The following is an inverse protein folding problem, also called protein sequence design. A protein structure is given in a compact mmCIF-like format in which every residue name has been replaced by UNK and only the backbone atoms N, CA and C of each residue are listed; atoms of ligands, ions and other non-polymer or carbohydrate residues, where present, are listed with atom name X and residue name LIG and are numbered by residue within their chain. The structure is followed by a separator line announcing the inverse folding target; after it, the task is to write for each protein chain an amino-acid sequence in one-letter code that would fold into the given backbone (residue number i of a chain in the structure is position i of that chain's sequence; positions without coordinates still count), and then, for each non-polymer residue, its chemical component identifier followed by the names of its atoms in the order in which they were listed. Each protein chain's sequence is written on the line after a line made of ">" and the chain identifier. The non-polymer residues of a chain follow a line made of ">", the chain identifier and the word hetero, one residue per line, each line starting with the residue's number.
data_IF_320312388605
#
_entry.id   IF_320312388605
#
_cell.length_a   1.000
_cell.length_b   1.000
_cell.length_c   1.000
_cell.angle_alpha   90.00
_cell.angle_beta   90.00
_cell.angle_gamma   90.00
#
_symmetry.space_group_name_H-M   'P 1'
#
loop_
_entity.id
_entity.type
_entity.pdbx_description
1 polymer ?
#
# COMPACT_ATOMS: atom_id res chain seq x y z
N UNK A 1 55.35 -8.49 -12.09
CA UNK A 1 54.76 -7.38 -12.73
C UNK A 1 53.30 -7.89 -12.81
N UNK A 2 52.44 -7.09 -11.78
CA UNK A 2 51.47 -7.17 -11.44
C UNK A 2 50.69 -5.98 -12.19
N UNK A 3 49.97 -5.75 -12.77
CA UNK A 3 49.07 -4.78 -13.61
C UNK A 3 47.50 -4.75 -12.38
N UNK A 4 46.89 -3.75 -12.37
CA UNK A 4 46.28 -3.13 -11.36
C UNK A 4 44.27 -3.43 -11.08
N UNK A 5 44.00 -3.31 -10.34
CA UNK A 5 42.86 -3.57 -9.87
C UNK A 5 42.00 -2.45 -10.05
N UNK A 6 41.16 -2.82 -10.70
CA UNK A 6 39.88 -1.71 -11.13
C UNK A 6 38.83 -1.70 -9.73
N UNK A 7 39.37 -0.55 -9.10
CA UNK A 7 38.68 -0.26 -7.82
C UNK A 7 37.15 0.62 -8.64
N UNK A 8 36.25 0.49 -8.37
CA UNK A 8 34.81 0.50 -8.85
C UNK A 8 34.33 2.03 -7.66
N UNK A 9 34.39 2.97 -8.01
CA UNK A 9 33.65 4.08 -7.26
C UNK A 9 32.66 4.12 -7.31
N UNK A 10 32.21 3.58 -5.92
CA UNK A 10 31.16 3.99 -5.44
C UNK A 10 31.05 5.02 -5.60
N UNK A 11 29.89 6.13 -6.60
CA UNK A 11 29.39 7.59 -6.24
C UNK A 11 28.80 7.20 -4.77
N UNK A 12 29.17 7.76 -4.12
CA UNK A 12 28.04 8.41 -2.41
C UNK A 12 27.75 9.23 -2.69
N UNK A 13 25.65 8.62 -2.73
CA UNK A 13 24.86 9.81 -2.55
C UNK A 13 24.78 9.93 -1.40
N UNK A 14 25.62 11.65 -1.41
CA UNK A 14 25.03 12.63 -0.34
C UNK A 14 23.79 13.41 -0.17
N UNK A 15 22.81 12.42 0.46
CA UNK A 15 21.70 13.21 0.97
C UNK A 15 21.83 12.71 2.60
N UNK A 16 22.59 13.86 3.23
CA UNK A 16 22.34 14.18 4.74
C UNK A 16 23.59 14.97 5.25
N UNK A 17 23.84 15.88 4.94
CA UNK A 17 24.88 16.72 5.58
C UNK A 17 24.29 18.39 5.83
N UNK A 18 23.53 18.54 6.88
CA UNK A 18 22.87 19.42 7.17
C UNK A 18 24.00 20.99 7.40
N UNK A 19 23.48 21.59 6.29
CA UNK A 19 24.31 22.84 6.35
C UNK A 19 24.09 23.89 5.05
N UNK A 20 22.87 24.43 5.74
CA UNK A 20 22.54 25.88 5.12
C UNK A 20 21.35 25.83 4.30
N UNK A 21 20.15 26.00 4.98
CA UNK A 21 19.10 27.02 3.65
C UNK A 21 18.53 25.69 2.90
N UNK A 22 18.26 24.68 3.31
CA UNK A 22 17.19 23.69 2.43
C UNK A 22 15.39 24.65 2.80
N UNK A 23 14.55 24.78 1.65
CA UNK A 23 12.97 24.63 2.19
C UNK A 23 12.46 23.01 2.29
N UNK A 24 11.96 22.85 2.65
CA UNK A 24 10.81 21.31 2.95
C UNK A 24 9.56 21.92 3.45
N UNK A 25 8.95 20.63 3.52
CA UNK A 25 7.66 20.86 4.05
C UNK A 25 7.41 19.78 5.48
N UNK A 26 6.63 20.11 6.04
CA UNK A 26 6.12 19.57 7.26
C UNK A 26 4.52 18.88 7.73
N UNK A 27 4.09 17.87 7.61
CA UNK A 27 2.81 17.48 7.81
C UNK A 27 2.33 18.30 9.13
N UNK A 28 1.37 18.37 8.97
CA UNK A 28 0.61 19.04 10.29
C UNK A 28 -0.15 18.63 10.50
N UNK A 29 -0.28 17.32 12.26
CA UNK A 29 -1.18 16.43 12.62
C UNK A 29 -2.86 17.02 12.16
N UNK A 30 -3.74 16.36 12.12
CA UNK A 30 -4.74 16.40 12.29
C UNK A 30 -5.53 17.43 13.63
N UNK A 31 -6.40 18.50 13.35
CA UNK A 31 -6.79 18.55 15.01
C UNK A 31 -8.37 18.32 15.06
N UNK A 32 -8.84 17.90 16.23
CA UNK A 32 -10.08 17.31 16.93
C UNK A 32 -10.98 18.61 16.34
N UNK A 33 -10.87 19.87 16.64
CA UNK A 33 -11.45 20.77 16.64
C UNK A 33 -11.74 21.50 14.83
N UNK A 34 -10.95 20.72 13.75
CA UNK A 34 -11.14 21.11 12.57
C UNK A 34 -11.67 20.55 11.68
N UNK A 35 -12.27 21.53 10.22
CA UNK A 35 -12.93 21.04 9.58
C UNK A 35 -12.25 20.11 8.85
N UNK A 36 -12.81 18.90 8.09
CA UNK A 36 -12.31 17.49 7.94
C UNK A 36 -11.68 18.08 6.56
N UNK A 37 -10.45 17.76 6.10
CA UNK A 37 -9.54 18.03 4.76
C UNK A 37 -10.31 17.38 3.68
N UNK A 38 -10.11 18.23 2.56
CA UNK A 38 -10.65 18.43 1.57
C UNK A 38 -10.00 16.88 0.67
N UNK A 39 -11.54 16.31 -0.47
CA UNK A 39 -10.62 15.13 -0.74
C UNK A 39 -9.78 15.31 -2.24
N UNK A 40 -9.39 14.13 -2.94
CA UNK A 40 -8.11 14.44 -3.63
C UNK A 40 -9.28 13.10 -4.14
N UNK A 41 -8.55 12.53 -5.46
CA UNK A 41 -8.55 11.10 -5.98
C UNK A 41 -8.29 9.71 -4.79
N UNK A 42 -7.54 10.36 -4.15
CA UNK A 42 -6.99 9.08 -3.60
C UNK A 42 -7.06 9.05 -2.44
N UNK A 43 -8.29 10.02 -1.88
CA UNK A 43 -9.26 10.14 -0.06
C UNK A 43 -8.65 11.54 -0.13
N UNK A 44 -8.98 11.76 1.54
CA UNK A 44 -8.56 12.71 2.52
C UNK A 44 -6.70 13.36 2.21
N UNK A 45 -7.06 14.56 2.02
CA UNK A 45 -5.26 14.98 1.87
C UNK A 45 -4.97 15.40 3.05
N UNK A 46 -3.75 15.73 3.19
CA UNK A 46 -2.67 15.95 4.42
C UNK A 46 -2.63 17.53 4.21
N UNK A 47 -2.22 17.91 5.18
CA UNK A 47 -2.31 19.59 5.61
C UNK A 47 -0.59 19.65 5.80
N UNK A 48 -0.09 20.53 5.12
CA UNK A 48 1.23 20.80 5.37
C UNK A 48 1.83 21.82 5.17
N UNK A 49 2.43 22.34 5.99
CA UNK A 49 3.58 23.71 6.26
C UNK A 49 4.58 23.45 5.71
N UNK A 50 4.79 24.75 4.84
CA UNK A 50 6.39 24.86 4.42
C UNK A 50 7.30 25.15 5.74
N UNK A 51 8.62 24.74 5.62
CA UNK A 51 9.57 25.35 6.35
C UNK A 51 10.53 25.84 5.75
N UNK A 52 11.28 27.24 5.90
CA UNK A 52 12.26 27.82 5.15
C UNK A 52 13.43 28.38 6.09
N UNK A 53 14.86 28.02 5.80
CA UNK A 53 15.45 27.86 7.06
C UNK A 53 15.15 27.78 8.49
N UNK A 54 14.35 26.47 8.66
CA UNK A 54 13.93 26.09 9.98
C UNK A 54 12.93 26.10 10.44
N UNK A 55 11.99 27.21 9.69
CA UNK A 55 11.13 28.03 10.37
C UNK A 55 10.01 27.69 10.03
N UNK A 56 8.70 27.14 10.08
CA UNK A 56 7.63 26.98 9.48
C UNK A 56 7.08 27.90 9.39
N UNK A 57 6.80 27.93 7.73
CA UNK A 57 5.99 29.36 7.48
C UNK A 57 4.56 29.31 8.09
N UNK A 58 3.70 30.21 8.12
CA UNK A 58 2.41 30.79 8.59
C UNK A 58 1.63 29.96 8.27
N UNK A 59 1.49 29.86 6.44
CA UNK A 59 0.49 29.32 5.84
C UNK A 59 0.28 27.94 5.40
N UNK A 60 -0.59 27.15 5.94
CA UNK A 60 -0.71 25.60 5.71
C UNK A 60 -1.34 25.62 4.37
N UNK A 61 -1.47 24.19 3.62
CA UNK A 61 -2.08 23.68 2.59
C UNK A 61 -2.07 22.19 2.64
N UNK A 62 -3.44 22.39 1.85
CA UNK A 62 -4.17 20.62 1.80
C UNK A 62 -3.16 20.64 0.29
N UNK A 63 -2.75 18.74 0.00
CA UNK A 63 -1.82 18.35 -0.94
C UNK A 63 -2.33 16.92 -1.09
N UNK A 64 -2.27 16.12 -2.27
CA UNK A 64 -2.40 14.72 -1.95
C UNK A 64 -1.50 13.94 -0.85
N UNK A 65 -1.83 13.05 -0.63
CA UNK A 65 -1.41 11.96 0.71
C UNK A 65 -0.65 10.99 -0.21
N UNK A 66 -0.98 10.39 -1.64
CA UNK A 66 -0.72 9.13 -1.62
C UNK A 66 0.46 9.87 -2.91
N UNK A 67 0.47 10.79 -3.63
CA UNK A 67 1.48 11.41 -5.07
C UNK A 67 2.23 12.52 -4.52
N UNK A 68 3.58 12.36 -4.83
CA UNK A 68 4.31 13.33 -4.44
C UNK A 68 4.73 14.42 -5.58
N UNK A 69 4.52 13.18 -7.15
CA UNK A 69 4.24 14.73 -8.25
C UNK A 69 3.00 15.20 -8.29
N UNK A 70 3.01 16.69 -8.46
CA UNK A 70 1.48 17.43 -9.13
C UNK A 70 0.99 17.07 -10.25
N UNK A 71 1.88 16.01 -11.12
CA UNK A 71 1.92 15.32 -12.40
C UNK A 71 0.34 14.08 -12.23
N UNK A 72 0.71 13.62 -11.05
CA UNK A 72 0.22 12.43 -10.88
C UNK A 72 -0.98 12.96 -9.96
N UNK A 73 -1.23 13.47 -9.21
CA UNK A 73 -2.45 14.40 -8.33
C UNK A 73 -1.79 15.93 -8.31
N UNK A 74 -2.69 16.63 -9.08
CA UNK A 74 -2.36 18.44 -9.04
C UNK A 74 -3.50 18.83 -7.96
N UNK A 75 -3.72 17.75 -6.96
CA UNK A 75 -4.32 18.84 -5.74
C UNK A 75 -3.29 19.60 -4.81
N UNK A 76 -3.92 20.84 -5.00
CA UNK A 76 -3.24 21.80 -4.22
C UNK A 76 -4.57 22.85 -3.75
N UNK A 77 -4.76 23.03 -2.05
CA UNK A 77 -5.68 24.17 -2.00
C UNK A 77 -4.61 25.03 -0.52
N UNK A 78 -5.03 26.26 -0.41
CA UNK A 78 -4.64 26.88 0.97
C UNK A 78 -5.30 26.48 2.23
N UNK A 79 -5.35 26.54 3.23
CA UNK A 79 -6.34 26.30 4.31
C UNK A 79 -7.62 26.97 4.26
N UNK A 80 -6.76 28.62 4.23
CA UNK A 80 -7.81 29.76 4.28
C UNK A 80 -8.42 29.93 2.90
N UNK A 81 -7.99 29.11 1.77
CA UNK A 81 -9.02 29.11 0.73
C UNK A 81 -10.50 29.06 0.65
N UNK A 82 -11.26 29.83 0.30
CA UNK A 82 -12.81 29.47 0.26
C UNK A 82 -12.82 29.62 -1.42
N UNK A 83 -13.53 28.17 -1.41
CA UNK A 83 -13.73 27.57 -2.58
C UNK A 83 -15.13 27.94 -2.60
N UNK A 84 -15.41 28.48 -4.39
CA UNK A 84 -16.66 28.35 -4.76
C UNK A 84 -17.47 27.49 -4.95
N UNK A 85 -19.17 27.28 -4.99
CA UNK A 85 -19.62 26.11 -5.06
C UNK A 85 -19.43 25.35 -6.59
N UNK A 86 -18.84 26.20 -7.44
CA UNK A 86 -18.70 26.15 -8.96
C UNK A 86 -16.95 25.12 -8.97
N UNK A 87 -16.35 25.69 -7.88
CA UNK A 87 -14.91 24.87 -8.08
C UNK A 87 -15.13 23.75 -7.29
N UNK A 88 -15.90 23.38 -5.95
CA UNK A 88 -16.80 22.50 -5.49
C UNK A 88 -16.93 21.14 -6.35
N UNK A 89 -17.89 21.53 -7.13
CA UNK A 89 -18.50 20.82 -8.18
C UNK A 89 -17.05 19.66 -9.26
N UNK A 90 -16.51 20.69 -9.76
CA UNK A 90 -15.43 20.56 -10.56
C UNK A 90 -14.59 19.58 -10.11
N UNK A 91 -13.92 19.95 -9.06
CA UNK A 91 -13.30 19.16 -7.94
C UNK A 91 -14.22 17.72 -7.80
N UNK A 92 -14.97 17.47 -7.53
CA UNK A 92 -15.73 16.15 -7.28
C UNK A 92 -15.87 15.32 -8.57
N UNK A 93 -16.33 16.15 -9.34
CA UNK A 93 -16.31 15.42 -11.21
C UNK A 93 -14.64 14.79 -11.58
N UNK A 94 -13.53 15.25 -11.13
CA UNK A 94 -12.20 15.10 -11.10
C UNK A 94 -12.06 13.93 -10.20
N UNK A 95 -12.47 13.85 -8.92
CA UNK A 95 -12.06 13.49 -8.16
C UNK A 95 -12.80 12.28 -8.33
N UNK A 96 -14.29 11.70 -9.25
CA UNK A 96 -15.14 11.01 -10.02
C UNK A 96 -14.25 10.08 -11.09
N UNK A 97 -13.36 10.85 -11.86
CA UNK A 97 -12.95 10.26 -12.83
C UNK A 97 -11.67 9.49 -12.53
N UNK A 98 -11.14 10.30 -11.82
CA UNK A 98 -10.21 9.04 -10.84
C UNK A 98 -10.43 7.62 -10.35
N UNK A 99 -11.61 7.43 -10.48
CA UNK A 99 -12.15 6.23 -9.69
C UNK A 99 -11.58 5.03 -10.06
N UNK A 100 -11.23 3.75 -9.77
CA UNK A 100 -11.36 2.76 -10.95
C UNK A 100 -12.75 2.87 -11.55
N UNK A 101 -12.38 2.07 -12.83
CA UNK A 101 -13.79 1.71 -13.77
C UNK A 101 -14.47 0.63 -13.40
N UNK A 102 -14.37 -0.14 -12.98
CA UNK A 102 -14.53 -0.84 -12.05
C UNK A 102 -15.28 -1.18 -10.78
N UNK A 103 -16.36 -1.28 -10.01
CA UNK A 103 -16.17 -1.61 -8.57
C UNK A 103 -15.99 -2.63 -7.90
N UNK A 104 -15.71 -2.89 -6.86
CA UNK A 104 -15.20 -3.88 -6.07
C UNK A 104 -16.04 -4.69 -6.65
N UNK A 105 -17.66 -4.83 -6.55
CA UNK A 105 -18.36 -5.40 -6.47
C UNK A 105 -18.22 -6.30 -8.45
N UNK A 106 -18.12 -5.45 -9.10
CA UNK A 106 -18.01 -5.82 -10.23
C UNK A 106 -16.74 -6.66 -10.80
N UNK A 107 -15.52 -6.42 -9.90
CA UNK A 107 -14.51 -7.26 -10.07
C UNK A 107 -14.81 -8.06 -9.52
N UNK A 108 -15.23 -9.09 -8.10
CA UNK A 108 -15.43 -10.05 -7.83
C UNK A 108 -16.28 -10.42 -8.67
N UNK A 109 -17.79 -10.39 -9.24
CA UNK A 109 -18.46 -11.39 -10.13
C UNK A 109 -17.75 -11.27 -11.20
N UNK A 110 -16.90 -10.95 -11.75
CA UNK A 110 -16.54 -10.54 -12.88
C UNK A 110 -15.25 -12.13 -13.11
N UNK A 111 -14.57 -12.15 -11.74
CA UNK A 111 -13.42 -12.93 -11.07
C UNK A 111 -14.26 -14.22 -11.38
N UNK A 112 -14.95 -14.09 -10.31
CA UNK A 112 -15.88 -15.52 -10.61
C UNK A 112 -16.64 -15.76 -11.56
N UNK A 113 -17.10 -15.43 -12.73
CA UNK A 113 -16.90 -16.00 -14.31
C UNK A 113 -15.62 -16.38 -14.63
N UNK A 114 -14.86 -15.10 -14.99
CA UNK A 114 -13.36 -15.38 -15.43
C UNK A 114 -13.00 -16.84 -14.70
N UNK A 115 -13.05 -17.34 -13.70
CA UNK A 115 -12.38 -18.64 -12.99
C UNK A 115 -13.41 -20.38 -13.96
N UNK A 116 -14.35 -19.73 -14.29
CA UNK A 116 -15.55 -20.49 -14.73
C UNK A 116 -15.01 -20.61 -16.23
N UNK A 117 -14.89 -19.65 -16.87
CA UNK A 117 -14.10 -20.10 -18.30
C UNK A 117 -13.42 -21.42 -18.70
N UNK A 118 -13.36 -21.76 -20.11
CA UNK A 118 -12.32 -22.75 -20.46
C UNK A 118 -11.09 -22.09 -20.14
N UNK A 119 -9.95 -22.44 -20.53
CA UNK A 119 -8.39 -22.28 -20.38
C UNK A 119 -8.09 -21.41 -22.02
N UNK A 120 -8.79 -22.16 -22.61
CA UNK A 120 -8.77 -21.05 -24.50
C UNK A 120 -9.25 -20.07 -24.03
N UNK A 121 -10.35 -20.03 -23.46
CA UNK A 121 -10.79 -18.71 -23.32
C UNK A 121 -10.65 -17.46 -22.05
N UNK A 122 -9.58 -17.11 -21.38
CA UNK A 122 -9.38 -17.02 -20.10
C UNK A 122 -8.05 -16.07 -20.69
N UNK A 123 -8.57 -14.43 -21.06
CA UNK A 123 -7.30 -13.65 -21.46
C UNK A 123 -7.32 -12.53 -20.45
N UNK A 124 -5.82 -12.40 -20.81
CA UNK A 124 -5.68 -10.87 -20.15
C UNK A 124 -4.87 -10.27 -21.04
N UNK A 125 -5.98 -8.91 -20.78
CA UNK A 125 -4.81 -7.57 -22.04
C UNK A 125 -4.06 -7.21 -20.74
N UNK A 126 -2.30 -7.35 -21.03
CA UNK A 126 -1.08 -6.17 -20.78
C UNK A 126 -1.17 -4.74 -21.17
N UNK A 127 -1.56 -4.37 -22.00
CA UNK A 127 -2.70 -2.94 -22.06
C UNK A 127 -3.23 -1.98 -21.51
N UNK A 128 -3.91 -2.98 -20.98
CA UNK A 128 -4.97 -2.17 -20.04
C UNK A 128 -4.97 -3.02 -18.79
N UNK A 129 -4.21 -3.86 -18.63
CA UNK A 129 -3.62 -4.14 -17.29
C UNK A 129 -5.39 -5.05 -16.84
N UNK A 130 -5.89 -5.75 -17.52
CA UNK A 130 -7.03 -6.18 -17.06
C UNK A 130 -7.77 -7.94 -17.26
N UNK A 131 -8.20 -8.44 -16.64
CA UNK A 131 -9.11 -9.83 -16.96
C UNK A 131 -9.69 -9.30 -17.98
N UNK A 132 -10.15 -10.33 -18.93
CA UNK A 132 -11.19 -10.01 -20.05
C UNK A 132 -12.03 -11.56 -20.25
N UNK A 133 -13.41 -10.90 -20.18
CA UNK A 133 -14.58 -11.83 -20.22
C UNK A 133 -14.68 -11.58 -22.00
N UNK A 134 -14.71 -12.93 -22.81
CA UNK A 134 -15.30 -12.91 -23.53
C UNK A 134 -15.97 -11.89 -24.38
N UNK A 135 -17.21 -10.81 -23.96
CA UNK A 135 -17.43 -9.79 -24.18
C UNK A 135 -17.06 -8.67 -24.39
N UNK A 136 -15.66 -8.92 -24.16
CA UNK A 136 -14.89 -7.74 -23.60
C UNK A 136 -13.68 -7.63 -25.27
N UNK A 137 -13.74 -8.51 -25.80
CA UNK A 137 -12.29 -8.74 -26.92
C UNK A 137 -12.39 -7.78 -28.09
N UNK A 138 -13.80 -7.71 -28.28
CA UNK A 138 -13.94 -6.82 -29.23
C UNK A 138 -12.99 -5.43 -29.12
N UNK A 139 -13.37 -5.26 -27.82
CA UNK A 139 -12.86 -3.50 -27.52
C UNK A 139 -10.68 -3.63 -27.38
N UNK A 140 -10.69 -5.00 -27.21
CA UNK A 140 -8.88 -5.42 -27.07
C UNK A 140 -8.58 -5.89 -28.20
N UNK A 141 -9.51 -5.93 -29.70
CA UNK A 141 -8.54 -6.59 -30.56
C UNK A 141 -7.50 -6.20 -30.90
N UNK A 142 -6.82 -4.85 -31.10
CA UNK A 142 -5.93 -4.47 -31.03
C UNK A 142 -4.56 -4.64 -30.46
N UNK A 143 -5.34 -4.97 -28.89
CA UNK A 143 -4.36 -4.47 -27.70
C UNK A 143 -3.13 -6.06 -27.46
N UNK A 144 -2.09 -5.52 -26.65
CA UNK A 144 -1.73 -6.75 -26.23
C UNK A 144 -2.20 -7.84 -25.43
N UNK A 145 -2.12 -8.99 -25.99
CA UNK A 145 -3.29 -9.65 -24.58
C UNK A 145 -2.80 -11.11 -24.36
N UNK A 146 -2.98 -11.47 -23.62
CA UNK A 146 -1.89 -13.11 -23.26
C UNK A 146 -3.18 -13.75 -23.16
N UNK A 147 -3.17 -15.29 -23.43
CA UNK A 147 -4.32 -16.54 -23.71
C UNK A 147 -4.12 -17.00 -22.92
N UNK A 148 -4.91 -18.05 -22.52
CA UNK A 148 -4.81 -19.49 -22.15
C UNK A 148 -4.24 -19.25 -19.97
N UNK A 149 -4.73 -18.19 -19.58
CA UNK A 149 -4.22 -17.65 -18.33
C UNK A 149 -4.62 -18.88 -17.14
N UNK A 150 -3.71 -19.03 -16.72
CA UNK A 150 -3.74 -20.77 -16.05
C UNK A 150 -4.37 -19.95 -14.75
N UNK A 151 -5.03 -20.98 -13.44
CA UNK A 151 -5.36 -20.88 -12.28
C UNK A 151 -3.90 -20.59 -11.43
N UNK A 152 -3.17 -21.08 -11.62
CA UNK A 152 -1.45 -20.42 -11.25
C UNK A 152 -1.30 -19.32 -11.60
N UNK A 153 -1.30 -18.67 -12.33
CA UNK A 153 -0.93 -17.18 -13.04
C UNK A 153 -1.91 -16.41 -12.12
N UNK A 154 -3.46 -16.84 -11.84
CA UNK A 154 -4.37 -15.95 -11.36
C UNK A 154 -4.00 -15.67 -9.87
N UNK A 155 -3.17 -16.75 -9.25
CA UNK A 155 -2.82 -16.84 -7.54
C UNK A 155 -1.84 -16.17 -7.32
N UNK A 156 -0.87 -15.50 -8.46
CA UNK A 156 0.54 -14.63 -8.34
C UNK A 156 0.04 -13.64 -9.76
N UNK A 157 -1.15 -12.22 -9.05
CA UNK A 157 -1.14 -11.64 -10.16
C UNK A 157 0.19 -10.30 -9.81
N UNK A 158 0.97 -10.75 -8.94
CA UNK A 158 2.57 -9.62 -9.54
C UNK A 158 3.41 -10.14 -10.78
N UNK A 159 2.86 -11.28 -11.10
CA UNK A 159 3.31 -11.70 -12.57
C UNK A 159 3.14 -11.39 -13.91
N UNK A 160 1.64 -10.97 -13.22
CA UNK A 160 0.57 -10.79 -14.58
C UNK A 160 0.80 -9.40 -14.87
N UNK A 161 0.70 -8.75 -13.82
CA UNK A 161 0.12 -7.30 -13.51
C UNK A 161 2.01 -6.83 -13.59
N UNK A 162 2.25 -5.65 -14.98
CA UNK A 162 3.48 -5.01 -14.62
C UNK A 162 3.78 -4.20 -13.18
N UNK A 163 4.89 -4.03 -12.26
CA UNK A 163 4.81 -3.17 -11.56
C UNK A 163 4.99 -1.26 -11.49
N UNK A 164 4.39 -0.76 -10.41
CA UNK A 164 4.02 0.54 -10.67
C UNK A 164 5.18 0.99 -10.11
N UNK A 165 6.55 1.01 -10.84
CA UNK A 165 7.44 1.70 -10.26
C UNK A 165 8.02 3.41 -10.16
N UNK A 166 7.07 3.59 -10.18
CA UNK A 166 6.98 5.30 -10.39
C UNK A 166 7.23 6.19 -8.80
N UNK A 167 8.63 6.17 -8.50
CA UNK A 167 8.88 6.04 -7.23
C UNK A 167 8.13 7.71 -6.32
N UNK A 168 7.73 8.73 -7.18
CA UNK A 168 7.00 9.64 -6.57
C UNK A 168 5.51 9.58 -6.54
N UNK A 169 4.77 7.63 -6.92
CA UNK A 169 3.52 7.60 -6.73
C UNK A 169 3.02 6.17 -5.83
N UNK A 170 3.22 5.37 -6.50
CA UNK A 170 3.08 4.11 -6.30
C UNK A 170 4.78 3.37 -5.45
N UNK A 171 5.38 3.74 -6.27
CA UNK A 171 6.83 3.06 -6.03
C UNK A 171 7.16 1.54 -5.80
N UNK A 172 6.21 0.64 -6.40
CA UNK A 172 5.99 -0.38 -6.81
C UNK A 172 7.48 -1.32 -6.09
N UNK A 173 7.90 -1.93 -5.54
CA UNK A 173 9.29 -2.38 -5.24
C UNK A 173 8.83 -4.08 -5.00
N UNK A 174 9.19 -4.49 -5.77
CA UNK A 174 8.44 -6.12 -5.62
C UNK A 174 9.10 -7.09 -4.96
N UNK A 175 9.51 -7.91 -4.02
CA UNK A 175 10.02 -8.99 -2.96
C UNK A 175 10.66 -9.91 -4.26
N UNK A 176 11.69 -10.45 -4.17
CA UNK A 176 12.25 -10.98 -4.45
C UNK A 176 11.49 -12.01 -4.00
N UNK A 177 11.52 -13.72 -4.48
CA UNK A 177 10.83 -15.11 -4.32
C UNK A 177 11.85 -15.34 -3.19
N UNK A 178 13.20 -15.57 -3.02
CA UNK A 178 13.71 -15.74 -1.71
C UNK A 178 13.45 -15.09 -0.48
N UNK A 179 13.21 -13.80 -0.64
CA UNK A 179 12.74 -12.72 0.52
C UNK A 179 11.06 -13.60 0.87
N UNK A 180 10.27 -13.55 0.17
CA UNK A 180 8.68 -13.69 0.51
C UNK A 180 9.34 -15.40 0.88
N UNK A 181 9.77 -16.42 0.71
CA UNK A 181 10.06 -17.69 1.03
C UNK A 181 10.46 -17.73 2.54
N UNK A 182 11.49 -16.37 2.38
CA UNK A 182 11.92 -16.39 4.42
C UNK A 182 10.88 -15.91 5.28
N UNK A 183 10.45 -14.53 4.56
CA UNK A 183 9.56 -14.55 5.43
C UNK A 183 8.27 -15.15 5.82
N UNK A 184 7.59 -16.11 4.54
CA UNK A 184 6.23 -16.82 4.98
C UNK A 184 7.04 -17.79 6.11
N UNK A 185 8.18 -18.18 5.79
CA UNK A 185 8.87 -19.11 6.67
C UNK A 185 8.75 -18.68 8.41
N UNK A 186 9.56 -17.83 8.36
CA UNK A 186 9.18 -17.23 9.94
C UNK A 186 8.27 -16.64 10.32
N UNK A 187 7.43 -16.39 9.35
CA UNK A 187 5.87 -16.29 10.00
C UNK A 187 5.23 -17.06 10.45
N UNK A 188 5.39 -18.63 9.91
CA UNK A 188 5.30 -19.78 10.06
C UNK A 188 5.85 -20.08 11.58
N UNK A 189 7.33 -19.77 11.47
CA UNK A 189 8.31 -20.87 12.26
C UNK A 189 7.62 -19.78 13.70
N UNK A 190 7.58 -18.28 13.53
CA UNK A 190 6.72 -17.52 14.80
C UNK A 190 5.57 -17.86 15.23
N UNK A 191 4.82 -19.07 14.56
CA UNK A 191 3.50 -19.12 14.71
C UNK A 191 2.20 -18.24 14.74
N UNK A 192 2.26 -17.36 14.06
CA UNK A 192 1.25 -16.58 13.30
C UNK A 192 0.27 -17.75 12.34
N UNK A 193 -1.07 -16.47 12.28
CA UNK A 193 -2.27 -17.39 12.04
C UNK A 193 -2.57 -16.39 10.86
N UNK A 194 -2.74 -15.39 10.85
CA UNK A 194 -2.94 -14.29 10.22
C UNK A 194 -1.98 -13.07 10.06
N UNK A 195 -1.86 -12.90 8.37
CA UNK A 195 -0.68 -11.78 8.49
C UNK A 195 -1.71 -10.34 7.34
N UNK A 196 -1.42 -9.25 8.41
CA UNK A 196 -2.58 -8.12 7.52
C UNK A 196 -1.42 -7.19 6.53
N UNK A 197 -1.48 -7.80 5.44
CA UNK A 197 -0.62 -7.54 4.62
C UNK A 197 -0.77 -6.10 3.88
N UNK A 198 0.29 -5.31 4.40
CA UNK A 198 0.21 -3.71 3.62
C UNK A 198 0.90 -3.05 2.80
N UNK A 199 0.47 -3.17 1.42
CA UNK A 199 1.38 -2.71 0.46
C UNK A 199 2.33 -3.69 0.72
N UNK A 200 2.57 -5.05 0.18
CA UNK A 200 3.00 -6.41 0.05
C UNK A 200 2.22 -7.50 -0.93
N UNK A 201 1.72 -7.11 -1.93
CA UNK A 201 1.46 -8.20 -2.66
C UNK A 201 1.93 -9.57 -3.14
N UNK A 202 3.10 -9.72 -3.25
CA UNK A 202 3.81 -10.70 -3.36
C UNK A 202 3.62 -11.89 -2.32
N UNK A 203 4.21 -10.89 -1.33
CA UNK A 203 3.84 -11.85 0.38
C UNK A 203 2.42 -12.00 0.39
N UNK A 204 1.64 -11.35 0.10
CA UNK A 204 0.37 -11.82 0.24
C UNK A 204 0.02 -13.45 -0.64
N UNK A 205 0.32 -13.34 -2.10
CA UNK A 205 0.67 -14.21 -3.12
C UNK A 205 0.83 -15.64 -2.55
N UNK A 206 2.07 -15.58 -2.10
CA UNK A 206 2.85 -16.28 -1.48
C UNK A 206 2.10 -17.38 -0.41
N UNK A 207 2.07 -16.28 0.55
CA UNK A 207 0.84 -17.17 1.93
C UNK A 207 -0.21 -17.55 1.11
N UNK A 208 -0.84 -17.37 0.37
CA UNK A 208 -1.97 -18.32 -0.38
C UNK A 208 -1.78 -19.25 -0.55
N UNK A 209 -0.32 -19.30 -1.80
CA UNK A 209 -0.30 -20.35 -2.21
C UNK A 209 0.26 -21.72 -1.47
N UNK A 210 0.77 -21.40 0.00
CA UNK A 210 1.28 -21.80 0.97
C UNK A 210 0.22 -22.84 1.75
N UNK A 211 -0.83 -21.97 1.82
CA UNK A 211 -1.94 -22.65 2.67
C UNK A 211 -2.56 -23.83 2.04
N UNK A 212 -2.37 -23.63 0.51
CA UNK A 212 -3.21 -24.77 -0.24
C UNK A 212 -2.53 -25.87 -0.68
N UNK A 213 -1.36 -26.09 -0.05
CA UNK A 213 -0.37 -26.58 -1.14
C UNK A 213 -0.08 -27.86 -0.07
N UNK A 214 -1.12 -28.94 0.43
CA UNK A 214 -0.67 -30.06 1.61
C UNK A 214 -0.26 -29.92 2.80
N UNK A 215 0.51 -28.84 3.16
CA UNK A 215 1.41 -28.44 4.59
C UNK A 215 0.50 -27.27 4.82
N UNK A 216 0.08 -28.03 6.19
CA UNK A 216 -1.20 -26.79 6.60
C UNK A 216 -0.59 -26.26 7.56
N UNK A 217 -0.07 -25.13 7.21
CA UNK A 217 -0.01 -23.72 7.44
C UNK A 217 -1.30 -22.95 7.33
N UNK A 218 -2.04 -22.65 8.43
CA UNK A 218 -3.10 -22.30 8.23
C UNK A 218 -3.20 -20.65 8.28
N UNK A 219 -2.33 -20.21 7.51
CA UNK A 219 -2.15 -18.98 7.75
C UNK A 219 -2.51 -17.89 6.32
N UNK A 220 -3.96 -17.27 7.19
CA UNK A 220 -4.82 -16.35 6.47
C UNK A 220 -4.09 -15.06 6.16
N UNK A 221 -4.17 -14.21 4.46
CA UNK A 221 -3.45 -13.00 4.88
C UNK A 221 -4.83 -11.96 4.09
N UNK A 222 -4.79 -10.86 4.79
CA UNK A 222 -5.40 -9.64 3.85
C UNK A 222 -4.84 -8.70 3.58
N UNK A 223 -5.01 -8.66 2.21
CA UNK A 223 -4.01 -7.33 1.72
C UNK A 223 -4.78 -5.79 0.98
N UNK A 224 -3.91 -4.71 2.16
CA UNK A 224 -4.61 -3.63 1.71
C UNK A 224 -3.50 -2.81 1.01
N UNK A 225 -3.91 -2.32 -0.25
CA UNK A 225 -3.20 -1.67 -1.26
C UNK A 225 -3.85 -0.46 -1.98
N UNK A 226 -2.51 0.37 -2.76
CA UNK A 226 -3.84 1.72 -3.45
C UNK A 226 -3.78 0.94 -4.78
N UNK A 227 -2.76 -0.17 -4.85
CA UNK A 227 -3.01 -0.41 -6.54
C UNK A 227 -4.15 -1.17 -6.71
N UNK A 228 -5.35 -0.88 -7.48
CA UNK A 228 -6.96 -1.57 -7.49
C UNK A 228 -6.49 -2.27 -8.07
N UNK A 229 -5.87 -2.82 -9.45
CA UNK A 229 -5.90 -3.67 -10.45
C UNK A 229 -6.04 -4.97 -9.52
N UNK A 230 -4.98 -5.25 -7.99
CA UNK A 230 -5.33 -6.28 -7.66
C UNK A 230 -7.01 -7.18 -7.43
N UNK A 231 -7.45 -6.08 -7.34
CA UNK A 231 -9.21 -6.20 -7.05
C UNK A 231 -9.83 -7.49 -7.66
N UNK A 232 -9.38 -7.16 -8.96
CA UNK A 232 -9.58 -8.17 -9.86
C UNK A 232 -9.90 -9.42 -9.67
N UNK A 233 -8.27 -9.33 -8.78
CA UNK A 233 -7.66 -11.27 -8.95
C UNK A 233 -8.07 -12.00 -6.86
N UNK A 234 -8.46 -11.14 -6.39
CA UNK A 234 -9.03 -10.93 -4.97
C UNK A 234 -10.43 -11.24 -4.86
N UNK A 235 -11.32 -11.82 -3.41
CA UNK A 235 -12.04 -12.15 -3.25
C UNK A 235 -12.66 -10.69 -2.05
N UNK A 236 -13.54 -10.08 -0.97
CA UNK A 236 -13.89 -9.20 -0.55
C UNK A 236 -12.85 -9.64 0.61
N UNK A 237 -12.62 -10.79 1.20
CA UNK A 237 -12.62 -11.32 2.23
C UNK A 237 -10.79 -11.27 2.43
N UNK A 238 -9.93 -11.21 1.21
CA UNK A 238 -8.69 -11.00 0.83
C UNK A 238 -7.79 -9.77 0.41
N UNK A 239 -8.68 -8.68 -0.30
CA UNK A 239 -8.38 -7.56 -0.85
C UNK A 239 -8.91 -6.54 -0.24
N UNK A 240 -8.67 -5.30 0.19
CA UNK A 240 -9.25 -3.78 0.18
C UNK A 240 -8.36 -2.54 -0.45
N UNK A 241 -8.62 -2.47 -1.54
CA UNK A 241 -8.58 -0.90 -1.71
C UNK A 241 -8.40 0.15 -0.44
N UNK A 242 -6.66 0.55 0.09
CA UNK A 242 -6.78 1.11 0.91
C UNK A 242 -5.08 2.18 0.51
N UNK A 243 -5.51 3.60 1.20
CA UNK A 243 -4.31 4.44 1.00
C UNK A 243 -3.82 4.34 2.62
N UNK A 244 -2.56 3.74 2.41
CA UNK A 244 -1.81 4.00 3.80
C UNK A 244 -1.37 5.48 4.50
N UNK A 245 -1.55 6.50 3.59
CA UNK A 245 -1.15 7.78 4.06
C UNK A 245 -2.00 8.10 4.78
N UNK A 246 -3.32 8.02 4.28
CA UNK A 246 -4.38 8.95 5.00
C UNK A 246 -5.60 7.79 5.98
N UNK A 247 -5.65 6.91 5.78
CA UNK A 247 -5.88 5.03 6.52
C UNK A 247 -7.69 5.40 5.73
N UNK A 248 -7.79 5.84 4.47
CA UNK A 248 -8.69 5.70 3.32
C UNK A 248 -8.78 4.57 2.82
N UNK A 249 -10.15 3.94 2.97
CA UNK A 249 -10.88 2.52 2.01
C UNK A 249 -11.97 3.36 1.39
N UNK A 250 -11.19 2.84 -0.19
CA UNK A 250 -12.05 3.21 -1.05
C UNK A 250 -13.51 2.78 -1.10
N UNK A 251 -13.65 1.53 -0.81
CA UNK A 251 -14.50 0.76 -0.85
C UNK A 251 -15.61 1.46 0.71
N UNK A 252 -15.27 2.22 1.56
CA UNK A 252 -15.86 2.61 2.56
C UNK A 252 -15.78 1.68 3.80
N UNK A 253 -17.10 1.76 4.35
CA UNK A 253 -16.97 1.16 5.51
C UNK A 253 -17.47 -0.59 5.59
N UNK A 254 -17.44 -1.32 4.61
CA UNK A 254 -17.62 -2.59 4.61
C UNK A 254 -16.28 -2.98 4.09
N UNK A 255 -14.90 -2.38 3.58
CA UNK A 255 -13.78 -2.63 3.40
C UNK A 255 -13.21 -2.51 4.76
N UNK A 256 -13.26 -1.40 5.66
CA UNK A 256 -13.00 -1.03 6.46
C UNK A 256 -13.26 -2.42 8.05
N UNK A 257 -14.28 -2.78 7.91
CA UNK A 257 -15.05 -3.81 9.04
C UNK A 257 -14.41 -5.19 8.46
N UNK A 258 -14.05 -5.32 7.26
CA UNK A 258 -13.07 -6.44 6.97
C UNK A 258 -11.71 -6.42 7.29
N UNK A 259 -11.36 -5.57 7.51
CA UNK A 259 -10.16 -5.50 7.84
C UNK A 259 -10.08 -5.38 9.84
N UNK A 260 -11.08 -4.70 9.81
CA UNK A 260 -11.22 -4.99 11.63
C UNK A 260 -11.96 -6.06 12.31
N UNK A 261 -12.41 -6.87 11.47
CA UNK A 261 -12.46 -8.09 11.55
C UNK A 261 -11.70 -8.97 11.13
N UNK A 262 -10.80 -9.17 10.39
CA UNK A 262 -9.53 -9.52 10.14
C UNK A 262 -8.74 -9.18 11.93
N UNK A 263 -8.59 -7.93 12.10
CA UNK A 263 -7.35 -7.63 13.29
C UNK A 263 -7.94 -8.40 14.51
N UNK A 264 -9.08 -8.46 14.52
CA UNK A 264 -9.82 -8.68 16.01
C UNK A 264 -10.54 -10.14 16.08
N UNK A 265 -10.05 -11.26 15.06
CA UNK A 265 -10.37 -12.36 15.04
C UNK A 265 -9.18 -12.72 15.78
N UNK A 266 -10.31 -14.15 16.86
CA UNK A 266 -9.17 -14.88 18.12
C UNK A 266 -8.69 -14.06 18.88
N UNK A 267 -9.59 -12.94 19.09
CA UNK A 267 -9.59 -11.66 20.49
C UNK A 267 -8.27 -11.24 19.55
N UNK A 268 -7.53 -10.66 18.76
CA UNK A 268 -6.38 -10.35 18.11
C UNK A 268 -4.67 -11.02 18.28
N UNK A 269 -5.21 -12.45 18.50
CA UNK A 269 -4.00 -13.40 18.96
C UNK A 269 -3.65 -13.87 17.88
N UNK A 270 -2.07 -14.47 17.49
CA UNK A 270 -1.76 -15.13 16.08
C UNK A 270 -1.97 -13.99 14.90
N UNK A 271 -1.73 -12.33 14.99
CA UNK A 271 -2.11 -11.65 14.13
C UNK A 271 -0.97 -10.88 14.18
N UNK A 272 -0.30 -10.39 12.97
CA UNK A 272 1.17 -9.79 12.03
C UNK A 272 0.73 -8.93 11.21
N UNK A 273 1.07 -7.87 11.19
CA UNK A 273 1.26 -6.53 9.79
C UNK A 273 2.28 -6.62 9.48
N UNK A 274 2.61 -6.85 8.24
CA UNK A 274 3.89 -6.34 7.62
C UNK A 274 3.83 -5.60 6.39
N UNK A 275 4.55 -4.74 6.90
CA UNK A 275 4.14 -3.15 5.65
C UNK A 275 5.40 -3.04 4.69
N UNK A 276 5.46 -2.63 3.85
CA UNK A 276 6.76 -2.48 2.95
C UNK A 276 5.87 -1.17 1.96
N UNK A 277 6.23 -0.29 2.66
CA UNK A 277 5.20 1.23 2.13
C UNK A 277 6.68 2.41 1.15
N UNK A 278 5.97 2.66 0.37
CA UNK A 278 7.33 3.52 0.00
C UNK A 278 8.33 4.81 0.36
N UNK A 279 9.26 4.06 0.66
CA UNK A 279 10.36 4.87 1.09
C UNK A 279 10.41 6.35 0.78
N UNK A 280 9.63 6.85 -0.39
CA UNK A 280 9.61 8.26 -1.05
C UNK A 280 8.94 8.73 0.60
N UNK A 281 7.95 8.30 0.80
CA UNK A 281 6.50 8.46 1.83
C UNK A 281 7.05 9.14 2.99
N UNK A 282 6.59 10.26 3.22
CA UNK A 282 6.62 10.68 5.14
C UNK A 282 6.24 9.37 6.29
N UNK A 283 7.47 9.47 6.80
CA UNK A 283 7.39 8.12 7.99
C UNK A 283 6.04 8.65 8.61
N UNK A 284 5.74 9.73 9.02
CA UNK A 284 5.26 10.41 10.15
C UNK A 284 3.43 10.22 9.50
N UNK A 285 3.26 10.52 8.19
CA UNK A 285 1.72 9.65 7.96
C UNK A 285 1.86 8.05 8.04
N UNK A 286 2.87 7.41 8.19
CA UNK A 286 2.48 6.12 7.93
C UNK A 286 2.17 5.78 9.24
N UNK A 287 3.10 6.71 10.02
CA UNK A 287 3.70 5.71 11.63
C UNK A 287 1.81 6.36 12.33
N UNK A 288 1.11 7.36 11.92
CA UNK A 288 -0.04 7.91 12.31
C UNK A 288 -1.39 7.02 11.77
N UNK A 289 -0.84 6.42 10.51
CA UNK A 289 -1.88 5.01 9.56
C UNK A 289 -1.70 4.08 10.65
N UNK A 290 -0.85 3.83 10.66
CA UNK A 290 -0.06 2.41 11.34
C UNK A 290 -0.85 1.99 12.84
N UNK A 291 -1.14 3.26 13.70
CA UNK A 291 -1.28 3.45 14.82
C UNK A 291 -3.24 3.58 15.21
N UNK A 292 -3.32 4.24 14.05
CA UNK A 292 -5.25 3.81 13.70
C UNK A 292 -5.28 1.79 13.77
N UNK A 293 -4.43 1.75 12.72
CA UNK A 293 -4.55 -0.15 12.47
C UNK A 293 -4.41 -0.71 14.00
N UNK A 294 -3.34 -0.45 14.55
CA UNK A 294 -2.93 -1.18 15.84
C UNK A 294 -4.04 -0.45 17.03
N UNK A 295 -5.15 0.65 17.10
CA UNK A 295 -6.30 1.11 17.29
C UNK A 295 -7.21 0.17 17.18
N UNK A 296 -7.75 0.13 16.20
CA UNK A 296 -8.70 -1.56 15.33
C UNK A 296 -8.45 -2.54 16.08
N UNK A 297 -7.22 -3.02 16.04
CA UNK A 297 -6.52 -4.06 17.01
C UNK A 297 -6.79 -4.25 18.12
N UNK A 298 -6.59 -3.38 18.87
CA UNK A 298 -6.50 -2.81 20.34
C UNK A 298 -8.30 -3.29 20.55
N UNK A 299 -9.17 -2.26 19.86
CA UNK A 299 -10.55 -2.88 20.70
C UNK A 299 -11.19 -3.81 20.55
N UNK A 300 -10.63 -4.69 19.72
CA UNK A 300 -10.73 -6.31 20.15
C UNK A 300 -10.45 -6.97 21.68
N UNK A 301 -9.69 -6.05 21.95
CA UNK A 301 -8.77 -7.32 23.17
C UNK A 301 -9.50 -7.03 24.67
N UNK A 302 -9.43 -7.47 25.51
CA UNK A 302 -9.57 -7.71 26.80
C UNK A 302 -8.85 -6.30 28.04
N UNK A 303 -9.80 -6.30 28.56
CA UNK A 303 -8.83 -4.88 29.87
C UNK A 303 -7.75 -5.28 30.12
N UNK A 304 -7.54 -6.87 30.51
CA UNK A 304 -5.90 -7.63 31.08
C UNK A 304 -4.85 -7.08 30.10
N UNK A 305 -5.15 -7.33 28.55
CA UNK A 305 -4.18 -7.37 27.35
C UNK A 305 -3.60 -5.80 26.88
N UNK A 306 -4.02 -4.81 28.13
CA UNK A 306 -3.41 -3.55 27.37
C UNK A 306 -1.89 -3.13 27.50
N UNK A 307 -1.62 -4.23 28.06
CA UNK A 307 0.30 -3.81 27.78
C UNK A 307 0.95 -4.81 26.38
N UNK A 308 -0.44 -5.15 25.84
CA UNK A 308 0.15 -6.29 24.66
C UNK A 308 0.23 -5.06 23.66
N UNK A 309 1.23 -5.01 22.56
CA UNK A 309 1.68 -4.27 21.87
C UNK A 309 1.34 -5.35 20.39
N UNK A 310 0.62 -4.80 19.47
CA UNK A 310 0.56 -5.42 18.24
C UNK A 310 1.96 -6.46 17.30
N UNK A 311 2.40 -6.68 16.84
CA UNK A 311 3.12 -7.50 16.24
C UNK A 311 3.67 -6.46 14.87
N UNK A 312 4.26 -6.33 13.92
CA UNK A 312 4.35 -5.55 13.42
C UNK A 312 6.10 -6.12 12.66
N UNK A 313 6.03 -6.24 11.56
CA UNK A 313 7.31 -5.68 10.49
C UNK A 313 7.11 -4.92 9.52
N UNK A 314 7.80 -3.73 9.48
CA UNK A 314 8.37 -2.76 9.19
C UNK A 314 9.26 -2.66 8.51
N UNK A 315 9.40 -3.39 7.06
CA UNK A 315 10.33 -3.66 6.03
C UNK A 315 10.64 -2.16 5.56
N UNK A 316 11.65 -1.42 6.04
CA UNK A 316 12.01 0.05 5.43
C UNK A 316 13.50 0.54 5.37
N UNK A 317 14.18 1.32 4.91
CA UNK A 317 15.57 1.72 4.51
C UNK A 317 15.89 2.05 5.71
N UNK A 318 17.10 1.56 6.52
CA UNK A 318 18.10 1.38 7.54
C UNK A 318 18.02 2.74 7.92
N UNK A 319 18.97 3.67 6.48
CA UNK A 319 18.74 5.37 7.55
C UNK A 319 17.39 5.82 8.13
N UNK A 320 16.49 5.27 7.73
CA UNK A 320 15.24 6.02 8.61
C UNK A 320 15.28 5.15 9.95
N UNK A 321 15.57 4.46 10.29
CA UNK A 321 15.69 3.59 11.76
C UNK A 321 15.23 4.57 12.84
N UNK A 322 16.11 5.94 13.08
CA UNK A 322 15.96 6.77 14.00
C UNK A 322 14.73 7.40 13.80
N UNK A 323 14.08 7.58 12.75
CA UNK A 323 12.80 8.32 12.77
C UNK A 323 11.42 7.32 12.92
N UNK A 324 11.72 5.86 12.29
CA UNK A 324 10.92 5.24 12.70
C UNK A 324 10.41 5.07 14.35
N UNK A 325 11.65 4.67 15.19
CA UNK A 325 12.09 4.74 16.74
C UNK A 325 11.31 5.77 16.77
N UNK A 326 11.44 6.96 16.61
CA UNK A 326 10.94 8.04 17.83
C UNK A 326 9.02 7.78 17.47
N UNK A 327 8.18 6.98 16.62
CA UNK A 327 7.19 6.99 16.43
C UNK A 327 6.44 5.37 17.42
N UNK A 328 7.57 4.43 17.16
CA UNK A 328 7.48 2.99 17.48
C UNK A 328 8.78 2.90 18.52
N UNK A 329 8.87 3.02 19.59
CA UNK A 329 10.21 2.94 20.59
C UNK A 329 10.54 1.17 20.13
N UNK A 330 9.38 0.51 20.59
CA UNK A 330 9.66 -1.12 21.24
C UNK A 330 10.26 -1.82 19.38
N UNK A 331 10.34 -0.65 18.54
CA UNK A 331 11.36 -1.31 17.24
C UNK A 331 12.17 -1.49 17.32
N UNK A 332 13.34 -2.57 16.86
CA UNK A 332 14.28 -2.83 16.69
C UNK A 332 14.72 -3.36 15.39
N UNK A 333 15.91 -2.91 14.52
CA UNK A 333 16.06 -2.98 12.95
C UNK A 333 16.96 -4.21 13.21
N UNK A 334 16.47 -5.20 12.45
CA UNK A 334 17.00 -6.59 12.08
C UNK A 334 18.51 -6.84 11.28
N UNK A 335 19.29 -7.21 11.14
CA UNK A 335 20.29 -7.51 10.19
C UNK A 335 19.73 -8.22 9.04
N UNK A 336 18.86 -8.72 8.49
CA UNK A 336 18.14 -9.24 7.32
C UNK A 336 18.43 -8.25 5.80
N UNK A 337 18.96 -8.65 5.14
CA UNK A 337 18.65 -8.16 3.67
C UNK A 337 17.79 -8.70 2.59
N UNK A 338 16.63 -7.44 2.95
CA UNK A 338 15.41 -7.93 2.06
C UNK A 338 16.01 -7.73 0.79
N UNK A 339 15.92 -8.54 -0.43
CA UNK A 339 15.65 -8.27 -1.80
C UNK A 339 14.29 -8.03 -1.99
N UNK A 340 14.81 -6.36 -2.98
CA UNK A 340 13.10 -6.20 -3.64
C UNK A 340 14.23 -6.21 -5.37
N UNK A 341 13.03 -6.36 -6.36
CA UNK A 341 12.91 -6.62 -7.38
C UNK A 341 12.51 -5.13 -8.10
#
# INVERSE_FOLDING_TARGET
>A
MAAPGAERECAEAELCADSQGGSGVKVVPPSEAAAPAPLCPHGPTLLFVKVSQGKEETRRFYACSACRDRKDCNFFQWEDEKLSGARLAARECHNRRGRPPLSRLQCVERYLRFIQLPLTQRKFCESCQQLLLPDDWGVHGEHQVVGDVSVTQLRRPSQLLYPLENKKANAQYLFSERTCQFLVGLLSTLGFRRVLCVGTPRLHELIRLTTSGGKKSNLKSLLLDIDFRYSQFYMEDSFCHYNMFNHHFFDGKPALEVCRAFLQEDKGDGVIMVTDPPFGGLVEPLAITFKKLIGMWKEGQSQDDSQQEMPIFWIFPYFLEARICQFFPSFCMLDYQDVTM
#
